data_IF_186886710279
#
_entry.id   IF_186886710279
#
_cell.length_a   1.000
_cell.length_b   1.000
_cell.length_c   1.000
_cell.angle_alpha   90.00
_cell.angle_beta   90.00
_cell.angle_gamma   90.00
#
_symmetry.space_group_name_H-M   'P 1'
#
loop_
_entity.id
_entity.type
_entity.pdbx_description
1 polymer ?
#
# COMPACT_ATOMS: atom_id res chain seq x y z
N UNK A 1 18.32 25.35 -10.64
CA UNK A 1 16.71 25.03 -10.22
C UNK A 1 16.18 23.74 -10.21
N UNK A 2 16.06 23.29 -9.09
CA UNK A 2 15.79 21.20 -9.12
C UNK A 2 14.06 21.44 -9.72
N UNK A 3 14.15 20.72 -10.81
CA UNK A 3 13.00 20.14 -11.41
C UNK A 3 11.78 20.50 -11.29
N UNK A 4 11.68 20.17 -9.60
CA UNK A 4 10.41 20.11 -8.91
C UNK A 4 9.84 21.68 -8.37
N UNK A 5 10.79 22.47 -8.56
CA UNK A 5 10.40 23.69 -7.34
C UNK A 5 8.85 24.56 -8.22
N UNK A 6 7.90 24.42 -7.25
CA UNK A 6 6.59 24.86 -7.21
C UNK A 6 5.45 24.40 -7.66
N UNK A 7 5.76 22.61 -7.79
CA UNK A 7 5.22 21.63 -8.19
C UNK A 7 4.51 20.55 -6.81
N UNK A 8 3.79 20.72 -5.89
CA UNK A 8 3.67 20.15 -4.85
C UNK A 8 3.01 18.64 -5.88
N UNK A 9 3.84 17.00 -5.30
CA UNK A 9 2.75 16.19 -5.94
C UNK A 9 1.75 15.53 -4.94
N UNK A 10 0.82 15.70 -5.59
CA UNK A 10 -0.83 15.45 -5.29
C UNK A 10 -0.64 13.17 -5.09
N UNK A 11 -0.23 13.53 -4.06
CA UNK A 11 -0.35 11.70 -3.59
C UNK A 11 -1.48 10.84 -3.83
N UNK A 12 -2.21 10.84 -4.55
CA UNK A 12 -3.54 10.76 -4.84
C UNK A 12 -3.07 10.10 -6.26
N UNK A 13 -2.75 10.73 -6.95
CA UNK A 13 -2.16 10.30 -8.55
C UNK A 13 -0.87 9.10 -8.77
N UNK A 14 -0.18 9.08 -7.80
CA UNK A 14 0.52 8.39 -7.57
C UNK A 14 0.24 7.43 -7.09
N UNK A 15 -1.13 6.90 -5.64
CA UNK A 15 -1.46 6.27 -5.23
C UNK A 15 -2.77 5.21 -6.14
N UNK A 16 -2.59 5.66 -7.54
CA UNK A 16 -4.38 5.17 -8.49
C UNK A 16 -3.08 4.32 -8.88
N UNK A 17 -1.67 3.88 -8.95
CA UNK A 17 -0.71 2.96 -9.70
C UNK A 17 -1.12 1.62 -8.84
N UNK A 18 -1.23 1.85 -8.07
CA UNK A 18 -2.08 1.17 -6.94
C UNK A 18 -3.43 0.56 -7.06
N UNK A 19 -4.21 0.93 -7.92
CA UNK A 19 -5.58 0.61 -7.41
C UNK A 19 -5.75 -0.69 -7.48
N UNK A 20 -6.88 -0.87 -7.06
CA UNK A 20 -7.56 -2.55 -7.21
C UNK A 20 -7.78 -3.05 -8.72
N UNK A 21 -8.27 -1.80 -9.85
CA UNK A 21 -8.32 -1.85 -10.78
C UNK A 21 -6.97 -2.38 -11.80
N UNK A 22 -5.55 -1.80 -11.48
CA UNK A 22 -4.38 -2.22 -11.20
C UNK A 22 -4.17 -3.19 -11.08
N UNK A 23 -4.41 -3.68 -10.19
CA UNK A 23 -3.72 -5.20 -9.39
C UNK A 23 -5.10 -6.11 -10.32
N UNK A 24 -6.00 -6.05 -10.81
CA UNK A 24 -7.18 -6.89 -11.53
C UNK A 24 -5.97 -6.66 -12.69
N UNK A 25 -5.99 -5.82 -13.39
CA UNK A 25 -5.03 -6.10 -14.79
C UNK A 25 -3.90 -6.84 -15.24
N UNK A 26 -3.13 -6.61 -13.70
CA UNK A 26 -1.84 -7.66 -13.15
C UNK A 26 -2.53 -9.19 -13.15
N UNK A 27 -3.46 -9.48 -12.59
CA UNK A 27 -4.06 -10.69 -12.63
C UNK A 27 -4.10 -11.42 -14.02
N UNK A 28 -5.17 -10.37 -14.44
CA UNK A 28 -5.81 -10.46 -16.12
C UNK A 28 -4.71 -11.11 -16.85
N UNK A 29 -3.80 -10.34 -16.91
CA UNK A 29 -2.59 -10.70 -17.88
C UNK A 29 -1.38 -12.10 -17.53
N UNK A 30 -1.27 -12.57 -16.28
CA UNK A 30 -1.12 -13.43 -15.62
C UNK A 30 -1.94 -14.49 -16.27
N UNK A 31 -3.60 -14.71 -15.69
CA UNK A 31 -4.02 -15.83 -16.39
C UNK A 31 -4.41 -15.72 -17.88
N UNK A 32 -4.04 -14.86 -18.77
CA UNK A 32 -4.03 -14.54 -19.85
C UNK A 32 -2.14 -15.14 -20.86
N UNK A 33 -1.60 -15.40 -19.67
CA UNK A 33 -0.07 -15.90 -19.89
C UNK A 33 0.42 -14.49 -21.02
N UNK A 34 0.46 -13.13 -20.74
CA UNK A 34 0.71 -12.39 -21.26
C UNK A 34 2.61 -12.23 -20.93
N UNK A 35 3.33 -11.62 -21.95
CA UNK A 35 5.22 -11.92 -21.61
C UNK A 35 5.05 -10.94 -20.94
N UNK A 36 5.93 -11.82 -19.68
CA UNK A 36 6.39 -10.34 -18.56
C UNK A 36 5.56 -10.38 -17.28
N UNK A 37 4.43 -11.02 -17.41
CA UNK A 37 3.50 -10.92 -16.18
C UNK A 37 3.45 -12.65 -15.22
N UNK A 38 4.52 -13.36 -15.81
CA UNK A 38 4.22 -14.60 -15.66
C UNK A 38 4.56 -14.71 -13.81
N UNK A 39 5.58 -13.91 -13.68
CA UNK A 39 5.95 -13.86 -12.23
C UNK A 39 5.22 -12.90 -11.35
N UNK A 40 3.99 -12.23 -11.77
CA UNK A 40 3.82 -10.90 -11.43
C UNK A 40 2.77 -11.27 -9.92
N UNK A 41 2.70 -12.17 -9.47
CA UNK A 41 1.65 -12.71 -8.05
C UNK A 41 1.96 -11.73 -7.15
N UNK A 42 3.32 -11.67 -6.86
CA UNK A 42 3.64 -10.45 -5.52
C UNK A 42 3.43 -9.18 -6.06
N UNK A 43 3.47 -8.57 -6.89
CA UNK A 43 3.39 -7.28 -7.60
C UNK A 43 2.00 -7.12 -7.88
N UNK A 44 1.28 -7.92 -7.95
CA UNK A 44 -0.49 -7.92 -7.83
C UNK A 44 -0.69 -7.86 -6.17
N UNK A 45 -0.07 -8.46 -5.14
CA UNK A 45 -0.81 -9.23 -3.87
C UNK A 45 -0.30 -6.94 -3.93
N UNK A 46 0.86 -7.29 -3.66
CA UNK A 46 0.97 -5.67 -3.13
C UNK A 46 0.53 -4.78 -3.70
N UNK A 47 0.66 -4.49 -4.75
CA UNK A 47 -0.84 -3.52 -5.36
C UNK A 47 -2.05 -3.29 -4.48
N UNK A 48 -2.52 -4.44 -4.43
CA UNK A 48 -4.02 -4.55 -3.48
C UNK A 48 -3.47 -4.28 -2.45
N UNK A 49 -3.01 -4.15 -1.18
CA UNK A 49 -1.98 -4.10 -0.37
C UNK A 49 -1.97 -2.78 -0.22
N UNK A 50 -1.35 -2.24 -0.42
CA UNK A 50 -1.02 -0.46 -0.96
C UNK A 50 -2.46 -0.24 -1.28
N UNK A 51 -3.01 -0.39 -2.15
CA UNK A 51 -4.78 0.19 -2.22
C UNK A 51 -5.35 0.17 -0.73
N UNK A 52 -5.56 -0.48 -0.05
CA UNK A 52 -5.96 -1.19 0.91
C UNK A 52 -6.05 0.17 2.32
N UNK A 53 -4.38 0.17 2.17
CA UNK A 53 -4.05 0.86 3.17
C UNK A 53 -4.04 2.26 2.44
N UNK A 54 -3.69 2.71 1.57
CA UNK A 54 -4.15 4.25 1.49
C UNK A 54 -5.61 4.60 1.16
N UNK A 55 -6.17 3.98 1.45
CA UNK A 55 -8.03 3.62 1.36
C UNK A 55 -8.06 3.61 3.06
N UNK A 56 -7.33 3.00 3.41
CA UNK A 56 -7.48 2.90 5.42
C UNK A 56 -7.13 4.21 5.60
N UNK A 57 -5.81 5.30 5.55
CA UNK A 57 -5.26 6.24 5.73
C UNK A 57 -6.21 7.74 5.07
N UNK A 58 -6.55 7.13 4.33
CA UNK A 58 -7.65 8.33 3.41
C UNK A 58 -9.20 8.26 3.86
N UNK A 59 -9.08 7.81 4.77
CA UNK A 59 -10.62 7.60 5.44
C UNK A 59 -10.15 8.85 6.50
N UNK A 60 -10.93 9.44 5.80
CA UNK A 60 -11.32 11.12 6.63
C UNK A 60 -12.34 10.89 8.18
N UNK A 61 -11.25 10.37 9.08
CA UNK A 61 -11.56 10.20 10.41
C UNK A 61 -10.42 10.44 11.50
N UNK A 62 -10.55 11.99 12.09
CA UNK A 62 -10.05 12.01 13.32
C UNK A 62 -9.42 10.93 13.77
N UNK A 63 -8.32 11.02 14.42
CA UNK A 63 -7.37 10.09 15.29
C UNK A 63 -8.61 9.14 15.85
N UNK A 64 -9.31 9.53 16.57
CA UNK A 64 -10.25 9.75 17.91
C UNK A 64 -11.25 8.16 16.69
N UNK A 65 -11.73 8.32 16.10
CA UNK A 65 -12.68 7.55 15.29
C UNK A 65 -12.22 6.64 14.88
N UNK A 66 -10.40 6.38 14.17
CA UNK A 66 -9.75 4.87 14.52
C UNK A 66 -9.69 3.96 15.58
N UNK A 67 -9.59 4.95 16.89
CA UNK A 67 -9.62 4.05 18.22
C UNK A 67 -11.44 3.31 18.53
N UNK A 68 -11.92 4.12 17.96
CA UNK A 68 -13.61 3.55 18.68
C UNK A 68 -14.62 3.14 17.67
N UNK A 69 -14.15 2.22 16.79
CA UNK A 69 -14.72 1.35 15.77
C UNK A 69 -13.92 0.03 15.24
N UNK A 70 -14.11 -1.03 16.22
CA UNK A 70 -13.73 -2.49 15.24
C UNK A 70 -14.25 -2.15 13.89
N UNK A 71 -12.90 -1.54 12.76
CA UNK A 71 -13.48 -1.28 11.34
C UNK A 71 -12.88 -2.41 10.82
N UNK A 72 -12.98 -2.54 9.41
CA UNK A 72 -12.01 -3.13 8.74
C UNK A 72 -11.05 -2.60 8.58
N UNK A 73 -11.12 -1.05 8.36
CA UNK A 73 -9.91 -0.13 8.13
C UNK A 73 -8.96 -0.81 9.27
N UNK A 74 -9.29 -0.26 10.74
CA UNK A 74 -8.32 -0.48 11.69
C UNK A 74 -7.20 -2.17 11.69
N UNK A 75 -8.56 -3.13 10.72
CA UNK A 75 -7.80 -4.54 11.02
C UNK A 75 -6.76 -4.80 9.60
N UNK A 76 -7.10 -3.79 8.75
CA UNK A 76 -6.35 -4.09 7.68
C UNK A 76 -4.99 -3.31 7.98
N UNK A 77 -5.03 -1.84 8.92
CA UNK A 77 -3.76 -0.99 9.38
C UNK A 77 -2.84 -2.23 10.22
N UNK A 78 -3.61 -2.83 11.34
CA UNK A 78 -2.93 -4.24 12.01
C UNK A 78 -2.30 -5.15 11.38
N UNK A 79 -3.08 -5.52 10.40
CA UNK A 79 -2.47 -7.02 9.27
C UNK A 79 -1.23 -6.23 8.39
N UNK A 80 -0.99 -5.04 7.86
CA UNK A 80 -0.19 -4.47 7.35
C UNK A 80 0.93 -4.17 8.07
N UNK A 81 0.77 -3.69 9.04
CA UNK A 81 1.78 -3.16 10.52
C UNK A 81 2.41 -5.36 11.05
N UNK A 82 1.63 -6.11 11.31
CA UNK A 82 2.35 -7.21 10.95
C UNK A 82 3.11 -8.03 9.88
N UNK A 83 2.55 -7.72 8.71
CA UNK A 83 3.09 -7.93 7.60
C UNK A 83 4.51 -7.26 7.64
N UNK A 84 4.44 -5.86 7.79
CA UNK A 84 6.02 -5.41 8.21
C UNK A 84 6.75 -5.85 9.23
N UNK A 85 6.69 -6.09 10.39
CA UNK A 85 7.31 -6.38 11.42
C UNK A 85 7.97 -7.95 11.35
N UNK A 86 7.01 -8.96 10.31
CA UNK A 86 7.31 -10.20 9.98
C UNK A 86 8.73 -10.45 9.31
N UNK A 87 9.60 -11.11 10.28
CA UNK A 87 11.22 -10.76 10.19
C UNK A 87 11.61 -12.05 8.86
N UNK A 88 10.78 -12.65 8.11
CA UNK A 88 10.93 -13.32 6.70
C UNK A 88 10.48 -12.29 5.30
N UNK A 89 9.99 -11.42 6.07
CA UNK A 89 9.63 -10.80 5.23
C UNK A 89 10.23 -10.16 4.05
N UNK A 90 10.84 -9.92 2.90
CA UNK A 90 11.58 -9.84 1.70
C UNK A 90 11.39 -8.84 0.82
N UNK A 91 9.61 -8.38 0.80
CA UNK A 91 9.31 -8.08 -0.64
C UNK A 91 9.66 -6.24 -0.79
N UNK A 92 10.66 -6.03 0.04
CA UNK A 92 10.80 -4.74 -0.34
C UNK A 92 12.29 -4.88 0.66
N UNK A 93 13.48 -3.65 0.11
CA UNK A 93 14.75 -3.32 0.96
C UNK A 93 14.93 -3.30 2.62
N UNK A 94 15.41 -3.29 2.84
CA UNK A 94 15.38 -3.21 4.86
C UNK A 94 14.53 -1.84 5.00
N UNK A 95 15.26 -1.09 4.39
CA UNK A 95 15.27 0.69 4.64
C UNK A 95 13.60 1.18 4.38
N UNK A 96 13.49 0.14 2.71
CA UNK A 96 11.82 0.68 2.85
C UNK A 96 10.94 0.07 3.93
N UNK A 97 11.12 -1.20 4.39
CA UNK A 97 10.28 -2.19 5.38
C UNK A 97 10.50 -0.98 6.77
N UNK A 98 11.52 -0.32 6.89
CA UNK A 98 11.70 0.69 8.26
C UNK A 98 11.15 1.73 7.96
N UNK A 99 10.88 2.56 6.98
CA UNK A 99 10.50 3.79 6.71
C UNK A 99 9.00 3.33 6.26
N UNK A 100 8.37 2.53 6.56
CA UNK A 100 7.01 2.22 5.94
C UNK A 100 6.81 1.88 7.56
N UNK A 101 7.62 1.03 8.46
CA UNK A 101 6.87 0.88 9.77
C UNK A 101 6.89 2.04 10.47
N UNK A 102 8.08 3.34 10.30
CA UNK A 102 8.06 4.14 10.98
C UNK A 102 6.61 5.43 10.89
N UNK A 103 6.40 5.15 9.77
CA UNK A 103 4.88 5.67 9.19
C UNK A 103 3.38 5.32 9.76
N UNK A 104 3.95 3.68 10.04
CA UNK A 104 2.65 3.14 10.44
C UNK A 104 2.03 3.27 12.36
N UNK A 105 3.82 3.68 12.83
CA UNK A 105 3.86 3.69 14.44
C UNK A 105 2.87 4.64 14.58
N UNK A 106 2.95 6.03 13.62
CA UNK A 106 2.03 7.28 13.94
C UNK A 106 0.91 7.14 14.18
N UNK A 107 0.00 6.00 13.85
CA UNK A 107 -1.30 5.36 13.55
C UNK A 107 -1.75 5.20 14.90
N UNK A 108 -1.03 4.33 15.76
CA UNK A 108 -1.61 3.48 16.71
C UNK A 108 -0.82 4.19 18.15
#
# INVERSE_FOLDING_TARGET
MGQFAGNQMVVYYATQLFSRTVADAILICRTQGILGFEDSYSTEKFTREINDLFDALNTNRSSTAIYNMESEKVDTLRRFSAILRDPSNTFASAVTLESMRDCLEKFF
#
